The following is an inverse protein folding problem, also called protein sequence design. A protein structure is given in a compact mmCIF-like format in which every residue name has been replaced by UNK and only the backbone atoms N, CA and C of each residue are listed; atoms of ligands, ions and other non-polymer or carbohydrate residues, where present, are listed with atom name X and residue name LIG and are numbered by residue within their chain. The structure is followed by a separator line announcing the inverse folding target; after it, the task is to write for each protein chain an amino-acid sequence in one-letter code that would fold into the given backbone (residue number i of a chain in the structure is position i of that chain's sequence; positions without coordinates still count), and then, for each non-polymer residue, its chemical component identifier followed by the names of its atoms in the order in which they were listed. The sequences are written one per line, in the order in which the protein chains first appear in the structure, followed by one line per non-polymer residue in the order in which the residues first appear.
data_IF_301965098647
#
_entry.id   IF_301965098647
#
_cell.length_a   1.000
_cell.length_b   1.000
_cell.length_c   1.000
_cell.angle_alpha   90.00
_cell.angle_beta   90.00
_cell.angle_gamma   90.00
#
_symmetry.space_group_name_H-M   'P 1'
#
loop_
_entity.id
_entity.type
_entity.pdbx_description
1 polymer ?
#
# COMPACT_ATOMS: atom_id res chain seq x y z
N UNK A 1 7.69 15.20 -17.55
CA UNK A 1 8.96 14.57 -17.02
C UNK A 1 9.63 14.83 -15.79
N UNK A 2 9.75 16.45 -15.41
CA UNK A 2 9.94 16.80 -14.24
C UNK A 2 8.68 15.92 -13.29
N UNK A 3 7.87 16.03 -13.42
CA UNK A 3 6.47 16.39 -12.38
C UNK A 3 7.02 14.52 -12.23
N UNK A 4 6.97 13.48 -12.68
CA UNK A 4 7.50 12.14 -12.09
C UNK A 4 8.58 11.87 -11.50
N UNK A 5 9.95 13.03 -11.81
CA UNK A 5 10.84 12.36 -11.41
C UNK A 5 10.89 13.46 -9.75
N UNK A 6 10.21 14.27 -9.76
CA UNK A 6 10.03 14.95 -8.08
C UNK A 6 8.22 14.28 -7.29
N UNK A 7 7.95 13.46 -8.08
CA UNK A 7 6.74 12.48 -7.25
C UNK A 7 7.48 11.15 -7.65
N UNK A 8 8.57 10.96 -7.86
CA UNK A 8 8.80 9.57 -8.16
C UNK A 8 8.64 8.50 -6.66
N UNK A 9 8.70 9.00 -5.40
CA UNK A 9 8.34 7.85 -3.99
C UNK A 9 7.11 7.93 -4.21
N UNK A 10 6.27 8.79 -4.33
CA UNK A 10 4.82 8.78 -4.00
C UNK A 10 3.76 7.92 -4.98
N UNK A 11 4.43 7.77 -6.07
CA UNK A 11 3.86 6.86 -7.60
C UNK A 11 4.78 5.28 -7.30
N UNK A 12 5.66 5.82 -6.90
CA UNK A 12 6.14 4.17 -6.09
C UNK A 12 5.39 3.25 -4.74
N UNK A 13 5.11 4.26 -4.11
CA UNK A 13 4.36 4.04 -3.04
C UNK A 13 3.05 3.51 -3.00
N UNK A 14 2.46 4.32 -3.85
CA UNK A 14 0.70 4.18 -4.40
C UNK A 14 0.78 2.83 -5.27
N UNK A 15 1.58 2.88 -6.54
CA UNK A 15 1.97 1.34 -7.62
C UNK A 15 2.27 0.01 -6.02
N UNK A 16 2.83 0.41 -5.18
CA UNK A 16 3.09 -0.96 -4.50
C UNK A 16 2.46 -0.78 -3.54
N UNK A 17 1.67 -0.29 -2.85
CA UNK A 17 0.50 -0.54 -1.81
C UNK A 17 -0.97 -1.09 -3.01
N UNK A 18 -0.92 -0.48 -4.35
CA UNK A 18 -1.84 -1.40 -4.73
C UNK A 18 -1.62 -2.52 -5.00
N UNK A 19 -0.42 -2.96 -5.47
CA UNK A 19 -0.01 -4.46 -6.07
C UNK A 19 0.28 -5.44 -4.66
N UNK A 20 0.43 -4.76 -3.63
CA UNK A 20 0.27 -5.21 -2.26
C UNK A 20 -1.19 -5.83 -1.96
N UNK A 21 -2.43 -4.72 -1.83
CA UNK A 21 -3.72 -5.12 -1.24
C UNK A 21 -4.47 -6.15 -2.91
N UNK A 22 -3.85 -5.80 -3.95
CA UNK A 22 -4.44 -6.76 -4.91
C UNK A 22 -4.35 -8.19 -4.95
N UNK A 23 -2.95 -8.17 -4.14
CA UNK A 23 -2.62 -9.42 -4.46
C UNK A 23 -2.80 -10.34 -3.07
N UNK A 24 -2.89 -9.71 -2.21
CA UNK A 24 -3.52 -10.19 -0.57
C UNK A 24 -5.20 -9.84 0.06
N UNK A 25 -5.85 -9.05 -0.81
CA UNK A 25 -7.13 -8.92 -0.71
C UNK A 25 -8.53 -10.11 -0.15
N UNK A 26 -7.72 -10.83 -0.89
CA UNK A 26 -8.66 -12.14 -0.42
C UNK A 26 -8.56 -12.77 0.68
N UNK A 27 -6.79 -12.94 1.30
CA UNK A 27 -6.89 -13.54 2.04
C UNK A 27 -6.72 -12.25 3.22
N UNK A 28 -6.47 -11.16 3.56
CA UNK A 28 -6.31 -10.10 4.46
C UNK A 28 -7.38 -10.12 5.44
N UNK A 29 -9.21 -10.73 5.12
CA UNK A 29 -9.76 -10.80 5.80
C UNK A 29 -9.94 -11.98 6.42
N UNK A 30 -9.59 -12.79 6.55
CA UNK A 30 -9.31 -13.69 7.24
C UNK A 30 -8.09 -13.68 8.29
N UNK A 31 -6.79 -13.16 7.97
CA UNK A 31 -6.31 -13.00 8.49
C UNK A 31 -6.30 -12.22 9.87
N UNK A 32 -6.99 -11.00 9.05
CA UNK A 32 -7.78 -9.67 10.46
C UNK A 32 -8.11 -10.49 11.36
N UNK A 33 -9.40 -11.39 10.63
CA UNK A 33 -10.23 -12.10 11.64
C UNK A 33 -9.28 -13.26 12.81
N UNK A 34 -8.71 -13.74 12.20
CA UNK A 34 -7.79 -14.59 13.07
C UNK A 34 -6.73 -13.72 13.91
N UNK A 35 -6.55 -12.55 13.85
CA UNK A 35 -5.64 -12.02 14.34
C UNK A 35 -6.10 -10.87 15.53
N UNK A 36 -7.40 -10.43 15.38
CA UNK A 36 -7.96 -9.64 16.01
C UNK A 36 -9.28 -10.10 16.50
N UNK A 37 -9.99 -11.32 15.94
CA UNK A 37 -11.37 -11.45 16.37
C UNK A 37 -12.48 -10.27 15.68
N UNK A 38 -12.27 -9.53 14.81
CA UNK A 38 -12.99 -8.33 13.72
C UNK A 38 -13.17 -9.25 12.71
N UNK A 39 -13.99 -9.18 12.35
CA UNK A 39 -15.07 -9.59 10.87
C UNK A 39 -14.65 -8.50 9.99
N UNK A 40 -14.44 -8.84 8.99
CA UNK A 40 -14.09 -7.85 7.69
C UNK A 40 -14.39 -8.09 6.82
N UNK A 41 -15.56 -7.35 6.02
CA UNK A 41 -16.33 -8.04 4.54
C UNK A 41 -14.93 -8.24 3.58
N UNK A 42 -15.56 -9.50 2.96
CA UNK A 42 -14.33 -9.83 1.93
C UNK A 42 -14.15 -8.83 1.14
N UNK A 43 -15.10 -8.58 0.99
CA UNK A 43 -15.01 -6.61 -0.55
C UNK A 43 -14.35 -5.92 -0.34
N UNK A 44 -13.80 -5.73 0.95
CA UNK A 44 -14.02 -4.22 1.96
C UNK A 44 -12.53 -3.89 0.93
N UNK A 45 -11.57 -4.75 0.83
CA UNK A 45 -10.23 -3.81 0.32
C UNK A 45 -10.34 -3.87 -1.08
N UNK A 46 -11.03 -4.39 -1.85
CA UNK A 46 -11.80 -4.04 -3.56
C UNK A 46 -12.73 -2.95 -3.07
N UNK A 47 -13.35 -2.97 -2.48
CA UNK A 47 -14.75 -2.08 -2.45
C UNK A 47 -14.04 -0.60 -2.21
N UNK A 48 -13.06 -0.26 -1.63
CA UNK A 48 -12.60 0.94 -0.99
C UNK A 48 -10.87 1.06 -1.71
N UNK A 49 -10.73 2.19 -2.14
CA UNK A 49 -9.37 2.79 -2.31
C UNK A 49 -8.76 3.18 -1.12
N UNK A 50 -9.10 3.34 0.05
CA UNK A 50 -8.77 4.51 1.52
C UNK A 50 -7.29 3.22 2.17
N UNK A 51 -7.70 1.89 1.69
CA UNK A 51 -6.89 0.61 2.34
C UNK A 51 -5.85 1.09 1.42
N UNK A 52 -5.35 0.83 0.29
CA UNK A 52 -4.58 1.30 -0.39
C UNK A 52 -3.89 2.84 -0.24
N UNK A 53 -4.59 3.75 0.01
CA UNK A 53 -4.17 4.69 0.36
C UNK A 53 -2.90 5.06 1.65
N UNK A 54 -3.81 4.42 2.59
CA UNK A 54 -3.39 3.86 3.92
C UNK A 54 -2.19 3.51 3.87
N UNK A 55 -1.51 2.38 3.05
CA UNK A 55 -1.17 1.24 3.31
C UNK A 55 0.27 2.22 2.08
N UNK A 56 0.03 2.86 1.15
CA UNK A 56 0.97 3.67 0.33
C UNK A 56 1.51 5.10 1.19
N UNK A 57 0.59 5.53 1.86
CA UNK A 57 1.72 6.71 3.47
C UNK A 57 2.59 5.59 3.76
N UNK A 58 2.22 4.68 4.63
CA UNK A 58 2.74 3.99 5.73
C UNK A 58 4.21 3.17 5.11
N UNK A 59 4.13 3.13 3.81
CA UNK A 59 5.42 2.76 2.59
C UNK A 59 5.89 3.87 2.26
N UNK A 60 5.75 4.93 2.13
CA UNK A 60 6.04 6.49 1.77
C UNK A 60 7.22 6.70 2.25
N UNK A 61 7.66 6.66 3.91
CA UNK A 61 9.13 6.77 4.37
C UNK A 61 10.10 5.30 4.04
N UNK A 62 9.89 4.28 3.84
CA UNK A 62 10.88 2.94 3.12
C UNK A 62 11.18 3.82 2.03
N UNK A 63 10.09 4.14 0.86
CA UNK A 63 10.62 4.03 -0.19
C UNK A 63 11.20 5.52 -0.03
N UNK A 64 11.01 6.22 0.25
CA UNK A 64 11.91 8.02 0.65
C UNK A 64 13.52 7.23 1.26
N UNK A 65 13.40 6.28 2.29
CA UNK A 65 14.43 6.18 2.54
C UNK A 65 15.28 5.18 1.58
N UNK A 66 14.79 3.99 0.78
CA UNK A 66 15.57 3.70 -0.06
C UNK A 66 16.42 4.23 -0.99
N UNK A 67 15.08 5.66 -1.44
CA UNK A 67 15.89 6.39 -2.67
C UNK A 67 17.03 7.19 -2.20
N UNK A 68 16.90 7.46 -1.20
CA UNK A 68 18.29 8.34 -0.29
C UNK A 68 19.40 7.64 -0.30
N UNK A 69 19.02 5.86 -0.19
CA UNK A 69 20.56 4.99 -0.01
C UNK A 69 20.83 4.61 -1.52
N UNK A 70 19.71 4.84 -2.38
CA UNK A 70 20.38 4.02 -3.47
C UNK A 70 20.64 5.53 -4.32
N UNK A 71 20.31 6.91 -4.26
CA UNK A 71 21.59 7.98 -4.71
C UNK A 71 20.74 8.28 -5.96
N UNK A 72 19.30 7.96 -6.05
CA UNK A 72 18.05 7.59 -6.91
C UNK A 72 17.16 9.01 -6.64
#
# INVERSE_FOLDING_TARGET
MEFIKKNIVIILSLALSYAIIHSTADTLPGVIHSLSGVFVEEDFFYKYRFPVAILALLIFPIIRGLKNKLDL
#
